data_IF_473667753275
#
_entry.id   IF_473667753275
#
_cell.length_a   1.000
_cell.length_b   1.000
_cell.length_c   1.000
_cell.angle_alpha   90.00
_cell.angle_beta   90.00
_cell.angle_gamma   90.00
#
_symmetry.space_group_name_H-M   'P 1'
#
loop_
_entity.id
_entity.type
_entity.pdbx_description
1 polymer ?
#
# COMPACT_ATOMS: atom_id res chain seq x y z
N UNK A 1 -27.96 2.25 30.48
CA UNK A 1 -27.10 1.13 29.39
C UNK A 1 -27.28 2.46 27.99
N UNK A 2 -26.15 2.83 27.82
CA UNK A 2 -25.80 3.65 26.58
C UNK A 2 -25.50 2.64 25.84
N UNK A 3 -25.95 1.97 24.82
CA UNK A 3 -25.32 1.92 23.41
C UNK A 3 -24.60 3.07 22.38
N UNK A 4 -23.12 3.33 22.98
CA UNK A 4 -22.15 4.00 22.32
C UNK A 4 -22.46 3.83 20.91
N UNK A 5 -23.21 3.98 20.16
CA UNK A 5 -22.63 3.74 18.39
C UNK A 5 -21.21 3.87 17.95
N UNK A 6 -20.58 2.95 18.06
CA UNK A 6 -19.15 3.58 17.93
C UNK A 6 -19.04 3.46 16.44
N UNK A 7 -19.11 4.65 15.42
CA UNK A 7 -19.40 4.94 14.24
C UNK A 7 -17.89 4.80 13.62
N UNK A 8 -17.48 4.18 14.09
CA UNK A 8 -15.57 3.80 14.22
C UNK A 8 -15.53 2.43 14.58
N UNK A 9 -16.21 1.43 13.80
CA UNK A 9 -16.48 0.25 13.88
C UNK A 9 -15.79 -0.66 12.58
N UNK A 10 -15.44 -1.93 12.63
CA UNK A 10 -14.24 -2.30 11.57
C UNK A 10 -13.12 -1.36 11.69
N UNK A 11 -13.06 -0.18 11.12
CA UNK A 11 -11.40 0.09 11.04
C UNK A 11 -10.67 -0.05 12.13
N UNK A 12 -10.80 0.45 13.12
CA UNK A 12 -10.46 0.20 14.21
C UNK A 12 -9.62 -1.49 14.73
N UNK A 13 -10.56 -2.43 14.35
CA UNK A 13 -9.66 -3.58 14.79
C UNK A 13 -9.24 -4.28 13.36
N UNK A 14 -8.81 -3.56 12.04
CA UNK A 14 -8.30 -4.44 11.59
C UNK A 14 -6.80 -3.61 11.52
N UNK A 15 -6.86 -2.34 11.83
CA UNK A 15 -5.64 -1.79 12.20
C UNK A 15 -5.20 -2.62 13.59
N UNK A 16 -5.93 -2.56 14.29
CA UNK A 16 -5.28 -3.47 15.51
C UNK A 16 -4.56 -4.88 15.30
N UNK A 17 -5.47 -5.82 14.43
CA UNK A 17 -4.94 -6.92 13.52
C UNK A 17 -3.57 -6.92 12.97
N UNK A 18 -3.00 -5.67 12.55
CA UNK A 18 -1.97 -5.29 11.25
C UNK A 18 -1.27 -5.48 12.24
N UNK A 19 -1.20 -4.40 13.06
CA UNK A 19 -0.10 -4.35 14.57
C UNK A 19 0.11 -5.33 15.56
N UNK A 20 -0.79 -6.19 15.14
CA UNK A 20 0.01 -7.60 16.37
C UNK A 20 0.32 -8.19 15.07
N UNK A 21 -0.15 -8.82 13.71
CA UNK A 21 1.41 -9.25 13.10
C UNK A 21 2.17 -9.34 12.86
N UNK A 22 2.60 -7.78 12.18
CA UNK A 22 4.20 -7.21 12.24
C UNK A 22 4.48 -6.84 13.58
N UNK A 23 4.49 -6.92 14.98
CA UNK A 23 4.78 -7.43 16.09
C UNK A 23 5.39 -8.55 15.83
N UNK A 24 4.60 -9.74 15.57
CA UNK A 24 5.20 -11.09 15.62
C UNK A 24 5.91 -11.53 14.52
N UNK A 25 6.06 -9.95 13.87
CA UNK A 25 6.83 -10.54 12.24
C UNK A 25 5.98 -11.51 11.48
N UNK A 26 4.87 -11.14 11.48
CA UNK A 26 4.16 -12.37 10.51
C UNK A 26 3.46 -11.64 9.09
N UNK A 27 4.65 -10.97 8.37
CA UNK A 27 4.11 -10.32 7.32
C UNK A 27 3.47 -10.94 6.39
N UNK A 28 3.40 -12.28 5.91
CA UNK A 28 2.94 -13.51 5.12
C UNK A 28 1.14 -13.18 5.52
N UNK A 29 0.99 -13.98 6.82
CA UNK A 29 -0.28 -13.85 7.88
C UNK A 29 -1.01 -12.31 7.38
N UNK A 30 -0.07 -11.34 7.97
CA UNK A 30 -1.54 -9.95 7.89
C UNK A 30 -1.52 -9.29 6.33
N UNK A 31 -0.79 -10.01 5.36
CA UNK A 31 -0.58 -9.52 3.87
C UNK A 31 -2.03 -10.88 3.10
N UNK A 32 -2.07 -12.07 3.71
CA UNK A 32 -2.94 -12.86 3.65
C UNK A 32 -4.84 -11.98 3.84
N UNK A 33 -4.43 -11.85 5.59
CA UNK A 33 -5.82 -11.38 5.69
C UNK A 33 -6.15 -9.66 5.80
N UNK A 34 -5.64 -8.86 4.97
CA UNK A 34 -5.58 -7.55 4.41
C UNK A 34 -6.14 -7.84 2.88
N UNK A 35 -5.29 -8.45 2.28
CA UNK A 35 -5.89 -9.40 0.74
C UNK A 35 -7.70 -9.60 1.11
N UNK A 36 -7.87 -10.47 1.77
CA UNK A 36 -9.32 -10.84 2.22
C UNK A 36 -10.37 -9.62 2.26
N UNK A 37 -9.80 -8.74 3.31
CA UNK A 37 -10.57 -7.70 3.66
C UNK A 37 -10.83 -6.62 2.84
N UNK A 38 -9.39 -6.61 1.85
CA UNK A 38 -9.51 -5.36 0.82
C UNK A 38 -9.78 -5.72 -0.45
N UNK A 39 -10.37 -7.41 -0.98
CA UNK A 39 -10.59 -7.75 -2.02
C UNK A 39 -12.22 -7.18 -2.60
N UNK A 40 -12.95 -5.74 -1.72
CA UNK A 40 -13.67 -5.38 -2.59
C UNK A 40 -13.29 -4.21 -3.32
N UNK A 41 -11.84 -3.55 -3.52
CA UNK A 41 -11.23 -2.63 -3.74
C UNK A 41 -12.22 -1.16 -3.76
N UNK A 42 -12.90 -1.07 -1.94
CA UNK A 42 -13.88 0.42 -1.95
C UNK A 42 -12.50 1.50 -1.31
N UNK A 43 -13.18 2.22 -1.88
CA UNK A 43 -12.37 3.89 -2.03
C UNK A 43 -11.90 4.24 -0.48
N UNK A 44 -12.43 4.00 1.02
CA UNK A 44 -12.62 3.83 2.28
C UNK A 44 -11.73 3.17 2.21
N UNK A 45 -11.04 2.65 2.10
CA UNK A 45 -10.06 1.59 2.04
C UNK A 45 -8.66 1.28 1.87
N UNK A 46 -8.63 3.17 0.53
CA UNK A 46 -7.55 3.01 -0.02
C UNK A 46 -6.01 3.40 1.11
N UNK A 47 -6.32 3.80 2.17
CA UNK A 47 -5.28 3.97 2.94
C UNK A 47 -4.75 2.52 3.49
N UNK A 48 -5.80 1.38 3.77
CA UNK A 48 -5.10 0.04 3.87
C UNK A 48 -4.60 -0.31 2.95
N UNK A 49 -4.74 -0.49 1.32
CA UNK A 49 -4.11 -0.67 -0.11
C UNK A 49 -2.53 -0.47 -0.06
N UNK A 50 -3.14 0.81 0.29
CA UNK A 50 -1.40 1.48 0.59
C UNK A 50 -0.27 1.04 1.97
N UNK A 51 -0.69 0.87 2.81
CA UNK A 51 -0.57 0.10 3.90
C UNK A 51 0.11 -0.92 3.72
N UNK A 52 -0.60 -2.30 2.63
CA UNK A 52 -0.10 -3.69 2.57
C UNK A 52 0.47 -3.37 1.60
N UNK A 53 0.94 -2.81 0.70
CA UNK A 53 1.64 -2.70 -0.51
C UNK A 53 3.38 -1.91 0.47
N UNK A 54 3.39 -1.10 1.06
CA UNK A 54 4.80 -0.61 1.86
C UNK A 54 4.77 -1.67 2.55
N UNK A 55 3.75 -2.01 3.68
CA UNK A 55 4.50 -3.24 4.46
C UNK A 55 4.88 -4.33 3.32
N UNK A 56 4.71 -5.06 2.39
CA UNK A 56 5.20 -5.74 1.89
C UNK A 56 6.55 -5.25 0.98
N UNK A 57 6.21 -4.37 0.50
CA UNK A 57 7.80 -3.64 -0.44
C UNK A 57 9.04 -3.89 1.02
N UNK A 58 8.47 -3.32 2.23
CA UNK A 58 9.75 -2.49 3.48
C UNK A 58 10.30 -3.99 4.02
N UNK A 59 8.86 -4.91 4.14
CA UNK A 59 9.36 -6.53 4.33
C UNK A 59 9.98 -7.19 3.35
N UNK A 60 10.45 -6.89 2.45
CA UNK A 60 11.26 -7.76 1.49
C UNK A 60 10.15 -8.76 0.39
N UNK A 61 9.31 -8.25 0.72
CA UNK A 61 8.10 -9.04 -0.45
C UNK A 61 7.55 -8.51 -1.49
N UNK A 62 8.62 -7.87 -2.40
CA UNK A 62 8.62 -7.26 -3.69
C UNK A 62 7.74 -7.84 -4.78
N UNK A 63 7.77 -9.26 -4.61
CA UNK A 63 7.06 -10.00 -5.50
C UNK A 63 5.52 -10.40 -5.29
N UNK A 64 4.94 -9.99 -3.68
CA UNK A 64 3.60 -9.96 -3.55
C UNK A 64 3.34 -8.72 -4.23
N UNK A 65 3.77 -7.49 -4.29
CA UNK A 65 3.26 -6.29 -4.83
C UNK A 65 3.28 -6.35 -6.18
N UNK A 66 4.59 -7.00 -6.95
CA UNK A 66 4.19 -7.16 -7.98
C UNK A 66 2.90 -8.02 -8.37
N UNK A 67 2.82 -9.34 -8.12
CA UNK A 67 1.41 -10.09 -8.40
C UNK A 67 0.11 -8.70 -8.32
N UNK A 68 0.21 -8.56 -7.13
CA UNK A 68 -0.96 -7.62 -6.66
C UNK A 68 -1.52 -6.29 -7.78
N UNK A 69 -0.37 -5.66 -8.44
CA UNK A 69 -0.19 -4.72 -9.40
C UNK A 69 -0.50 -5.33 -10.50
N UNK A 70 0.12 -6.27 -10.49
CA UNK A 70 -0.15 -7.11 -12.07
C UNK A 70 -1.72 -7.81 -12.40
N UNK A 71 -2.22 -8.17 -11.26
CA UNK A 71 -3.62 -8.55 -11.24
C UNK A 71 -4.45 -7.56 -10.85
N UNK A 72 -4.36 -5.87 -11.14
CA UNK A 72 -4.89 -5.02 -10.69
C UNK A 72 -6.22 -4.85 -9.95
N UNK A 73 -5.54 -5.44 -9.01
CA UNK A 73 -6.84 -5.76 -7.69
C UNK A 73 -6.79 -4.74 -7.12
N UNK A 74 -6.25 -3.34 -6.69
CA UNK A 74 -5.84 -2.49 -5.92
C UNK A 74 -6.45 -1.25 -7.08
N UNK A 75 -6.99 -0.14 -6.56
CA UNK A 75 -7.11 0.97 -7.59
C UNK A 75 -7.01 2.51 -6.78
N UNK A 76 -7.02 2.12 -5.10
CA UNK A 76 -7.25 3.68 -4.12
C UNK A 76 -6.24 3.78 -3.69
N UNK A 77 -5.00 3.10 -3.62
CA UNK A 77 -3.97 3.16 -3.06
C UNK A 77 -3.27 4.26 -3.70
N UNK A 78 -2.21 4.63 -3.20
CA UNK A 78 -1.24 5.92 -3.03
C UNK A 78 -0.30 5.36 -3.99
N UNK A 79 -0.75 5.82 -5.37
CA UNK A 79 0.46 5.45 -6.46
C UNK A 79 1.99 5.72 -6.44
N UNK A 80 1.84 7.62 -5.79
CA UNK A 80 3.58 7.85 -5.81
C UNK A 80 4.43 7.48 -5.29
N UNK A 81 3.89 7.15 -4.15
CA UNK A 81 4.13 6.93 -2.74
C UNK A 81 4.83 5.13 -2.96
N UNK A 82 4.02 4.55 -3.84
CA UNK A 82 3.97 3.21 -3.69
C UNK A 82 5.60 3.44 -4.66
N UNK A 83 4.94 3.90 -6.22
CA UNK A 83 6.48 3.88 -6.64
C UNK A 83 7.32 4.04 -6.44
N UNK A 84 8.29 5.45 -5.53
CA UNK A 84 9.03 5.23 -4.66
C UNK A 84 9.69 3.90 -4.17
N UNK A 85 8.88 3.09 -3.68
CA UNK A 85 9.24 1.54 -2.88
C UNK A 85 9.30 1.19 -3.67
N UNK A 86 8.55 0.66 -5.14
CA UNK A 86 8.70 -0.12 -5.83
C UNK A 86 9.96 0.37 -6.62
N UNK A 87 10.68 1.65 -6.85
CA UNK A 87 12.10 1.67 -7.09
C UNK A 87 12.86 1.25 -6.04
N UNK A 88 12.99 1.66 -4.86
CA UNK A 88 13.80 1.04 -3.79
C UNK A 88 14.11 -0.15 -3.75
N UNK A 89 12.99 -1.14 -4.14
CA UNK A 89 12.84 -2.60 -3.66
C UNK A 89 13.48 -3.56 -4.94
N UNK A 90 14.11 -2.12 -6.22
CA UNK A 90 14.45 -2.75 -7.82
C UNK A 90 13.11 -3.35 -8.33
N UNK A 91 12.00 -2.70 -7.89
CA UNK A 91 10.89 -2.77 -9.11
C UNK A 91 10.60 -1.53 -10.68
N UNK A 92 11.85 -1.59 -10.93
CA UNK A 92 11.85 -0.13 -11.63
C UNK A 92 10.84 -0.17 -12.91
N UNK A 93 10.02 -1.63 -13.54
CA UNK A 93 9.43 -1.30 -14.55
C UNK A 93 7.47 -0.75 -13.82
N UNK A 94 7.66 -1.65 -12.64
CA UNK A 94 6.13 -1.34 -11.90
C UNK A 94 5.92 0.50 -11.55
N UNK A 95 7.83 0.94 -10.85
CA UNK A 95 7.22 2.31 -10.24
C UNK A 95 7.39 3.15 -11.92
N UNK A 96 7.92 2.74 -12.92
CA UNK A 96 7.29 3.23 -14.40
C UNK A 96 5.56 3.82 -14.91
N UNK A 97 5.05 2.08 -14.76
CA UNK A 97 3.28 2.30 -14.97
C UNK A 97 2.85 2.45 -13.66
N UNK A 98 3.63 3.06 -12.69
CA UNK A 98 2.31 3.77 -11.44
C UNK A 98 2.42 5.18 -11.57
N UNK A 99 3.28 5.87 -12.00
CA UNK A 99 3.65 7.38 -12.29
C UNK A 99 2.78 7.53 -13.59
N UNK A 100 1.39 8.04 -13.01
CA UNK A 100 0.11 8.40 -13.77
C UNK A 100 0.31 9.61 -13.98
N UNK A 101 0.29 10.55 -13.41
CA UNK A 101 0.83 12.29 -13.72
C UNK A 101 1.68 13.01 -13.69
N UNK A 102 1.43 14.09 -15.07
CA UNK A 102 2.17 14.38 -15.69
C UNK A 102 3.16 15.72 -14.50
N UNK A 103 2.32 15.91 -12.74
CA UNK A 103 2.83 16.69 -11.68
C UNK A 103 3.50 16.06 -11.21
N UNK A 104 3.57 14.54 -11.07
CA UNK A 104 4.87 13.70 -10.27
C UNK A 104 6.30 13.93 -11.17
N UNK A 105 6.01 13.32 -12.32
CA UNK A 105 6.53 13.15 -13.44
C UNK A 105 7.25 14.63 -12.91
N UNK A 106 6.97 15.73 -13.29
CA UNK A 106 7.41 17.10 -13.44
C UNK A 106 8.48 17.54 -11.90
N UNK A 107 7.48 16.81 -11.32
CA UNK A 107 8.72 16.53 -9.14
C UNK A 107 10.15 15.67 -9.56
N UNK A 108 9.68 14.51 -10.14
CA UNK A 108 11.04 14.06 -10.63
C UNK A 108 11.99 13.81 -10.95
N UNK A 109 11.50 14.84 -12.28
CA UNK A 109 12.64 15.62 -13.14
C UNK A 109 13.24 16.53 -12.59
N UNK A 110 12.68 17.22 -12.07
CA UNK A 110 13.51 18.64 -11.22
C UNK A 110 14.15 18.16 -9.73
N UNK A 111 14.41 16.90 -9.47
CA UNK A 111 14.85 16.60 -8.23
C UNK A 111 16.15 15.87 -9.35
N UNK A 112 15.61 15.92 -10.43
CA UNK A 112 16.90 15.49 -11.41
C UNK A 112 18.19 16.89 -11.35
N UNK A 113 17.29 18.01 -11.51
CA UNK A 113 18.32 19.09 -11.69
C UNK A 113 18.46 19.56 -10.03
N UNK A 114 18.03 19.45 -9.59
CA UNK A 114 18.40 19.89 -7.88
C UNK A 114 20.23 19.05 -7.72
N UNK A 115 20.80 18.07 -8.59
CA UNK A 115 22.26 17.36 -8.50
C UNK A 115 22.98 18.23 -9.72
N UNK A 116 23.38 19.46 -9.77
CA UNK A 116 24.20 20.01 -10.72
C UNK A 116 25.04 20.94 -9.67
#
# INVERSE_FOLDING_TARGET
>A
SQLVKNESGPLIEINAAVDIFMQFNRLQECTSFLLDVLAGDNKDQGYLQTRLLEMNLLGGAPAVVEAILSSDMFHHFDKVHIAGLCEKAGLWQRALELFTDIGDIKRCVVHTEAIS
#
